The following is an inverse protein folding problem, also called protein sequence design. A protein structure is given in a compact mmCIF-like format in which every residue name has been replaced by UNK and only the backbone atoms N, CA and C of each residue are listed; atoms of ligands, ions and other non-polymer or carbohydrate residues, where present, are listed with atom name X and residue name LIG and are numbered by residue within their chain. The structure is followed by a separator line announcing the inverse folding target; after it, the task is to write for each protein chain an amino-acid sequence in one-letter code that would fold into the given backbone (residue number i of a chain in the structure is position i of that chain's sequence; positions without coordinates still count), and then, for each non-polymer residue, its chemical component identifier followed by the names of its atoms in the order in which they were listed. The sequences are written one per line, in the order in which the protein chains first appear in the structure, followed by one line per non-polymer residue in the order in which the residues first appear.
data_IF_247148616656
#
_entry.id   IF_247148616656
#
_cell.length_a   1.000
_cell.length_b   1.000
_cell.length_c   1.000
_cell.angle_alpha   90.00
_cell.angle_beta   90.00
_cell.angle_gamma   90.00
#
_symmetry.space_group_name_H-M   'P 1'
#
loop_
_entity.id
_entity.type
_entity.pdbx_description
1 polymer ?
#
# COMPACT_ATOMS: atom_id res chain seq x y z
N UNK A 1 9.06 -15.65 13.43
CA UNK A 1 8.02 -15.82 12.52
C UNK A 1 7.27 -14.55 12.46
N UNK A 2 7.09 -13.75 13.63
CA UNK A 2 6.04 -12.78 13.50
C UNK A 2 6.75 -11.79 12.45
N UNK A 3 8.04 -11.70 12.72
CA UNK A 3 8.86 -9.73 11.57
C UNK A 3 8.79 -10.32 10.27
N UNK A 4 9.13 -11.67 9.57
CA UNK A 4 9.02 -12.13 8.85
C UNK A 4 7.66 -11.95 7.64
N UNK A 5 6.19 -12.18 8.63
CA UNK A 5 4.92 -12.02 8.19
C UNK A 5 5.07 -10.58 7.79
N UNK A 6 5.64 -9.38 8.51
CA UNK A 6 5.32 -8.14 8.49
C UNK A 6 5.87 -7.38 7.11
N UNK A 7 7.37 -8.53 7.25
CA UNK A 7 8.18 -7.74 6.13
C UNK A 7 7.23 -8.50 4.65
N UNK A 8 6.71 -9.09 4.89
CA UNK A 8 5.90 -10.15 3.30
C UNK A 8 4.68 -9.31 2.85
N UNK A 9 3.84 -8.89 4.24
CA UNK A 9 2.67 -8.02 3.97
C UNK A 9 3.14 -6.66 3.46
N UNK A 10 4.24 -5.86 3.84
CA UNK A 10 4.66 -4.66 3.36
C UNK A 10 5.41 -5.19 1.79
N UNK A 11 6.01 -6.31 1.25
CA UNK A 11 6.26 -6.44 0.13
C UNK A 11 5.42 -6.68 -1.01
N UNK A 12 3.85 -7.45 -0.61
CA UNK A 12 2.83 -7.81 -0.98
C UNK A 12 1.73 -6.25 -1.55
N UNK A 13 1.93 -5.10 -0.21
CA UNK A 13 0.71 -4.08 -0.31
C UNK A 13 2.32 -3.03 -1.64
N UNK A 14 3.83 -3.27 -1.54
CA UNK A 14 4.34 -2.46 -2.68
C UNK A 14 4.39 -2.82 -4.27
N UNK A 15 3.88 -4.35 -4.21
CA UNK A 15 4.16 -4.97 -5.39
C UNK A 15 2.50 -4.74 -5.84
N UNK A 16 1.35 -4.49 -5.06
CA UNK A 16 0.21 -4.38 -5.84
C UNK A 16 -0.70 -2.97 -6.18
N UNK A 17 0.72 -1.92 -5.87
CA UNK A 17 0.24 -0.83 -6.40
C UNK A 17 0.66 -1.24 -8.14
N UNK A 18 -0.31 -1.60 -8.71
CA UNK A 18 -0.18 -1.81 -10.27
C UNK A 18 -0.72 -0.81 -10.84
N UNK A 19 0.20 0.38 -11.69
CA UNK A 19 0.20 1.00 -13.00
C UNK A 19 -1.10 1.94 -13.03
N UNK A 20 -1.40 3.07 -12.33
CA UNK A 20 -2.25 4.22 -12.41
C UNK A 20 -2.33 4.60 -13.74
N UNK A 21 -2.26 4.42 -14.83
CA UNK A 21 -2.58 5.24 -16.15
C UNK A 21 -1.08 4.50 -16.82
N UNK A 22 -1.43 4.55 -18.25
CA UNK A 22 -0.64 4.55 -19.19
C UNK A 22 0.34 5.94 -19.46
N UNK A 23 1.45 5.63 -19.05
CA UNK A 23 2.53 6.84 -19.49
C UNK A 23 2.28 7.63 -20.85
N UNK A 24 1.78 9.35 -20.51
CA UNK A 24 1.21 9.93 -21.76
C UNK A 24 2.42 9.62 -22.91
N UNK A 25 3.54 9.44 -22.94
CA UNK A 25 4.88 9.16 -23.76
C UNK A 25 4.33 8.41 -25.10
N UNK A 26 3.49 7.36 -24.27
CA UNK A 26 3.14 5.50 -24.63
C UNK A 26 1.59 6.70 -26.34
N UNK A 27 1.58 7.68 -25.73
CA UNK A 27 0.24 8.57 -26.72
C UNK A 27 1.32 8.25 -27.97
N UNK A 28 0.40 7.86 -29.58
CA UNK A 28 1.11 8.00 -31.19
C UNK A 28 1.84 6.98 -31.27
N UNK A 29 2.70 5.66 -30.89
CA UNK A 29 3.05 4.83 -31.00
C UNK A 29 1.93 3.72 -31.63
N UNK A 30 2.18 2.83 -32.18
CA UNK A 30 1.87 1.58 -32.84
C UNK A 30 1.53 1.19 -31.47
N UNK A 31 0.34 -0.12 -31.55
CA UNK A 31 0.38 -1.23 -30.49
C UNK A 31 1.21 -1.47 -30.54
N UNK A 32 2.34 -2.60 -31.42
CA UNK A 32 3.13 -3.11 -31.12
C UNK A 32 4.33 -2.55 -30.18
N UNK A 33 4.45 -1.15 -30.47
CA UNK A 33 5.58 -0.96 -30.30
C UNK A 33 5.04 -0.71 -27.88
N UNK A 34 3.56 -0.19 -27.60
CA UNK A 34 3.10 0.22 -26.59
C UNK A 34 3.31 -1.39 -25.89
N UNK A 35 3.23 -2.33 -26.88
CA UNK A 35 3.32 -4.06 -25.96
C UNK A 35 5.36 -4.05 -25.74
N UNK A 36 5.49 -4.00 -26.31
CA UNK A 36 7.32 -4.05 -26.66
C UNK A 36 8.12 -3.28 -25.44
N UNK A 37 7.31 -1.94 -24.71
CA UNK A 37 7.60 -1.40 -23.83
C UNK A 37 6.93 -1.80 -22.56
N UNK A 38 5.96 -2.49 -22.19
CA UNK A 38 4.90 -3.14 -21.49
C UNK A 38 5.79 -4.43 -21.21
N UNK A 39 6.23 -5.03 -22.31
CA UNK A 39 7.38 -6.06 -21.59
C UNK A 39 8.68 -6.45 -20.93
N UNK A 40 9.07 -4.57 -21.56
CA UNK A 40 10.28 -4.44 -21.23
C UNK A 40 10.53 -3.80 -19.85
N UNK A 41 9.34 -3.25 -19.34
CA UNK A 41 8.78 -3.13 -17.90
C UNK A 41 8.46 -4.13 -16.82
N UNK A 42 8.08 -5.19 -17.46
CA UNK A 42 7.41 -6.34 -16.92
C UNK A 42 8.95 -7.62 -16.87
N UNK A 43 9.67 -7.64 -17.35
CA UNK A 43 10.69 -8.01 -17.26
C UNK A 43 11.45 -8.20 -16.00
N UNK A 44 11.47 -9.09 -15.17
CA UNK A 44 11.67 -9.60 -13.87
C UNK A 44 13.75 -9.91 -14.18
N UNK A 45 14.16 -10.55 -15.30
CA UNK A 45 15.60 -11.17 -15.15
C UNK A 45 16.74 -9.66 -15.79
N UNK A 46 16.37 -8.70 -15.68
CA UNK A 46 16.74 -7.65 -16.06
C UNK A 46 17.02 -6.64 -14.64
N UNK A 47 18.60 -6.26 -14.67
CA UNK A 47 18.81 -5.18 -13.51
C UNK A 47 17.92 -3.71 -14.12
N UNK A 48 17.79 -2.70 -12.83
CA UNK A 48 16.98 -1.34 -13.05
C UNK A 48 17.95 -0.75 -14.31
N UNK A 49 18.94 -0.55 -14.40
CA UNK A 49 20.00 -0.37 -15.36
C UNK A 49 19.90 -0.59 -16.77
N UNK A 50 19.77 -1.55 -16.83
CA UNK A 50 19.71 -2.29 -18.25
C UNK A 50 18.16 -1.95 -18.87
N UNK A 51 17.47 -2.55 -17.81
CA UNK A 51 15.56 -1.91 -17.74
C UNK A 51 16.07 -0.66 -18.74
N UNK A 52 16.60 0.76 -17.98
CA UNK A 52 16.71 1.64 -18.51
C UNK A 52 17.08 1.81 -19.74
N UNK A 53 18.31 1.34 -19.81
CA UNK A 53 19.14 1.48 -21.17
C UNK A 53 18.28 0.63 -22.22
N UNK A 54 17.18 -0.17 -22.40
CA UNK A 54 16.33 -0.61 -23.39
C UNK A 54 15.46 -0.33 -23.21
N UNK A 55 14.83 0.35 -22.46
CA UNK A 55 13.57 1.27 -22.50
C UNK A 55 14.22 2.86 -23.41
N UNK A 56 15.11 3.30 -23.37
CA UNK A 56 15.89 4.62 -23.68
C UNK A 56 16.24 4.20 -25.78
N UNK A 57 16.61 2.85 -25.72
CA UNK A 57 17.12 2.39 -26.93
C UNK A 57 15.29 2.06 -27.63
N UNK A 58 14.29 1.61 -26.68
CA UNK A 58 13.13 1.75 -27.46
C UNK A 58 12.64 3.09 -27.89
N UNK A 59 13.10 3.79 -26.94
CA UNK A 59 12.37 5.78 -27.01
C UNK A 59 12.80 5.91 -28.48
N UNK A 60 14.36 5.44 -28.69
CA UNK A 60 15.10 6.26 -29.75
C UNK A 60 14.34 5.80 -31.04
N UNK A 61 14.00 4.49 -30.75
CA UNK A 61 13.22 3.71 -32.11
C UNK A 61 11.72 4.42 -32.56
N UNK A 62 11.28 4.76 -31.92
CA UNK A 62 9.92 5.24 -31.32
C UNK A 62 9.74 6.63 -31.66
N UNK A 63 11.09 7.52 -31.94
CA UNK A 63 10.73 8.71 -31.66
C UNK A 63 10.62 9.70 -30.29
N UNK A 64 10.60 8.61 -29.31
CA UNK A 64 10.24 9.36 -27.64
C UNK A 64 11.38 9.35 -26.97
N UNK A 65 12.28 9.47 -27.53
CA UNK A 65 13.47 9.87 -26.55
C UNK A 65 13.58 10.79 -25.81
N UNK A 66 12.95 12.29 -25.64
CA UNK A 66 13.14 13.24 -24.70
C UNK A 66 11.79 13.12 -24.08
N UNK A 67 10.95 12.85 -24.00
CA UNK A 67 9.65 12.32 -23.40
C UNK A 67 9.80 11.35 -22.56
N UNK A 68 10.77 10.21 -23.30
CA UNK A 68 11.01 9.02 -22.14
C UNK A 68 11.99 9.47 -21.13
N UNK A 69 12.70 10.23 -21.40
CA UNK A 69 14.33 10.93 -20.53
C UNK A 69 13.04 11.96 -19.39
N UNK A 70 12.24 12.48 -20.06
CA UNK A 70 11.77 13.42 -18.55
C UNK A 70 10.62 13.01 -18.03
N UNK A 71 10.23 11.79 -18.21
CA UNK A 71 9.55 10.49 -17.87
C UNK A 71 9.98 9.75 -16.43
N UNK A 72 11.69 9.31 -17.04
CA UNK A 72 12.69 8.69 -16.10
C UNK A 72 13.08 9.70 -15.08
N UNK A 73 13.29 10.96 -15.81
CA UNK A 73 13.56 11.97 -14.46
C UNK A 73 12.75 12.36 -13.58
N UNK A 74 11.58 12.59 -13.83
CA UNK A 74 10.42 12.63 -13.12
C UNK A 74 10.05 11.45 -12.27
N UNK A 75 9.88 10.15 -12.63
CA UNK A 75 9.60 9.46 -11.51
C UNK A 75 11.28 9.06 -10.56
N UNK A 76 12.21 9.16 -10.56
CA UNK A 76 13.27 9.15 -10.10
C UNK A 76 13.46 10.06 -8.96
N UNK A 77 12.87 11.09 -9.45
CA UNK A 77 12.55 12.66 -8.35
C UNK A 77 11.54 11.81 -7.46
N UNK A 78 10.38 11.38 -8.02
CA UNK A 78 9.10 10.97 -7.00
C UNK A 78 9.51 9.83 -6.12
N UNK A 79 10.35 8.78 -6.98
CA UNK A 79 10.86 7.77 -6.04
C UNK A 79 11.95 8.32 -4.58
N UNK A 80 12.63 9.17 -4.99
CA UNK A 80 13.24 10.23 -3.76
C UNK A 80 12.44 10.86 -2.97
N UNK A 81 11.52 11.34 -3.11
CA UNK A 81 10.65 11.81 -2.24
C UNK A 81 9.29 10.97 -1.69
N UNK A 82 8.87 9.75 -2.38
CA UNK A 82 8.12 9.00 -1.43
C UNK A 82 8.97 7.98 -0.57
N UNK A 83 10.36 7.88 -0.55
CA UNK A 83 11.23 7.25 0.28
C UNK A 83 11.65 8.15 1.37
N UNK A 84 11.74 9.31 1.22
CA UNK A 84 11.85 10.34 2.23
C UNK A 84 10.71 10.63 2.96
N UNK A 85 9.48 10.43 2.55
CA UNK A 85 7.74 10.04 3.37
C UNK A 85 7.87 9.23 4.11
N UNK A 86 8.56 7.85 3.16
CA UNK A 86 8.86 6.61 3.99
C UNK A 86 9.44 6.61 5.68
N UNK A 87 10.52 7.18 5.19
CA UNK A 87 11.64 7.08 6.20
C UNK A 87 11.19 7.67 7.34
N UNK A 88 10.99 9.24 7.03
CA UNK A 88 10.28 10.32 8.04
C UNK A 88 8.90 9.32 9.24
N UNK A 89 7.91 8.35 8.40
CA UNK A 89 7.04 7.67 8.80
C UNK A 89 7.57 6.71 9.58
N UNK A 90 8.47 6.18 9.59
CA UNK A 90 9.30 4.85 9.99
C UNK A 90 10.11 5.28 11.44
N UNK A 91 10.35 6.80 11.32
CA UNK A 91 10.85 7.72 12.32
C UNK A 91 9.87 7.76 13.65
N UNK A 92 8.32 8.38 12.90
CA UNK A 92 7.92 8.41 13.82
C UNK A 92 6.73 7.43 14.31
N UNK A 93 6.80 6.31 13.62
CA UNK A 93 5.79 5.74 13.93
C UNK A 93 6.09 4.75 15.17
N UNK A 94 7.53 4.51 16.42
CA UNK A 94 7.26 4.38 17.64
C UNK A 94 6.36 4.98 18.72
N UNK A 95 6.98 6.91 18.49
CA UNK A 95 6.25 7.54 18.97
C UNK A 95 4.26 7.53 18.56
N UNK A 96 4.11 7.46 17.80
CA UNK A 96 2.79 7.67 17.24
C UNK A 96 2.35 6.06 18.24
N UNK A 97 2.73 5.23 17.70
CA UNK A 97 2.66 3.68 18.56
C UNK A 97 2.33 3.82 19.79
N UNK A 98 3.27 4.32 21.10
CA UNK A 98 2.51 4.46 21.91
C UNK A 98 1.55 5.25 22.12
N UNK A 99 1.46 6.44 21.42
CA UNK A 99 0.01 6.94 22.03
C UNK A 99 -0.97 6.25 21.39
N UNK A 100 -0.98 5.60 20.21
CA UNK A 100 -2.22 4.85 20.14
C UNK A 100 -2.58 3.40 20.90
N UNK A 101 -1.10 3.17 21.54
CA UNK A 101 -1.87 2.20 22.46
C UNK A 101 -2.65 2.87 23.77
N UNK A 102 -1.57 3.84 24.22
CA UNK A 102 -2.09 4.38 25.29
C UNK A 102 -4.01 4.98 25.13
N UNK A 103 -4.09 5.30 24.50
CA UNK A 103 -5.41 5.77 24.25
C UNK A 103 -6.11 4.34 24.18
N UNK A 104 -5.79 3.28 23.38
CA UNK A 104 -6.59 2.07 23.42
C UNK A 104 -6.85 1.26 24.58
N UNK A 105 -5.58 0.90 24.78
CA UNK A 105 -5.90 0.44 26.55
C UNK A 105 -6.15 0.88 27.94
N UNK A 106 -6.17 2.14 27.72
CA UNK A 106 -6.91 2.63 28.84
C UNK A 106 -7.99 2.32 29.22
N UNK A 107 -8.08 1.83 30.38
CA UNK A 107 -9.37 1.22 31.15
C UNK A 107 -10.07 2.11 31.99
N UNK A 108 -9.67 3.67 32.11
CA UNK A 108 -10.16 4.39 32.60
C UNK A 108 -10.86 5.56 31.52
N UNK A 109 -10.40 5.44 30.13
CA UNK A 109 -12.04 6.13 28.96
C UNK A 109 -12.78 5.58 28.84
N UNK A 110 -14.10 6.02 28.34
CA UNK A 110 -15.22 5.43 28.43
C UNK A 110 -14.85 5.22 26.59
N UNK A 111 -15.78 4.56 26.27
CA UNK A 111 -15.74 4.04 24.18
C UNK A 111 -15.56 5.36 23.42
N UNK A 112 -16.58 6.64 24.03
CA UNK A 112 -16.43 7.70 23.66
C UNK A 112 -15.37 8.69 23.42
N UNK A 113 -14.44 8.59 24.92
CA UNK A 113 -13.73 9.17 25.12
C UNK A 113 -12.07 8.91 24.29
N UNK A 114 -11.87 7.46 23.96
CA UNK A 114 -11.16 7.07 22.97
C UNK A 114 -11.43 7.27 21.55
N UNK A 115 -12.67 7.03 20.99
CA UNK A 115 -12.81 7.60 19.62
C UNK A 115 -12.25 8.95 19.47
N UNK A 116 -12.78 10.08 20.76
CA UNK A 116 -12.25 11.62 20.09
C UNK A 116 -10.63 11.09 20.16
N UNK A 117 -10.41 11.08 20.82
CA UNK A 117 -8.79 10.79 20.77
C UNK A 117 -8.08 10.08 19.73
N UNK A 118 -8.61 9.50 19.14
CA UNK A 118 -8.16 8.30 18.18
C UNK A 118 -8.40 9.29 16.48
N UNK A 119 -9.52 9.80 16.99
CA UNK A 119 -9.92 10.99 15.58
C UNK A 119 -8.90 12.17 15.70
N UNK A 120 -8.27 12.53 16.57
CA UNK A 120 -7.55 13.70 16.54
C UNK A 120 -6.11 12.88 16.25
N UNK A 121 -5.91 11.56 17.15
CA UNK A 121 -4.44 10.87 16.17
C UNK A 121 -4.37 10.57 14.81
N UNK A 122 -5.54 10.38 14.45
CA UNK A 122 -5.76 10.53 12.97
C UNK A 122 -5.60 11.20 12.09
N UNK A 123 -6.23 12.72 12.94
CA UNK A 123 -6.04 14.27 11.68
C UNK A 123 -4.80 14.36 12.04
N UNK A 124 -3.93 14.13 12.70
CA UNK A 124 -2.45 14.75 13.11
C UNK A 124 -1.52 13.77 12.53
N UNK A 125 -1.79 12.71 12.32
CA UNK A 125 -0.56 11.60 11.95
C UNK A 125 -1.57 10.43 11.40
N UNK A 126 -2.35 10.83 9.83
CA UNK A 126 -3.10 9.96 8.90
C UNK A 126 -2.21 8.88 8.43
N UNK A 127 -0.81 8.61 8.13
CA UNK A 127 -0.51 7.53 7.51
C UNK A 127 0.01 7.13 8.41
N UNK A 128 0.36 7.39 9.39
CA UNK A 128 0.67 6.42 10.99
C UNK A 128 -0.05 5.61 11.65
N UNK A 129 -1.12 6.24 12.10
CA UNK A 129 -2.46 5.77 11.93
C UNK A 129 -3.07 4.80 11.12
N UNK A 130 -2.77 5.32 10.21
CA UNK A 130 -2.92 4.07 8.83
C UNK A 130 -2.88 2.82 9.02
N UNK A 131 -1.31 2.78 9.26
CA UNK A 131 -0.68 1.33 9.68
C UNK A 131 -1.00 0.64 10.85
N UNK A 132 -0.75 2.18 11.69
CA UNK A 132 -1.37 1.15 13.40
C UNK A 132 -2.44 0.64 13.01
N UNK A 133 -3.31 1.30 12.60
CA UNK A 133 -4.75 0.29 12.31
C UNK A 133 -5.14 -0.80 11.63
N UNK A 134 -4.33 -1.33 10.88
CA UNK A 134 -3.89 -2.53 9.77
C UNK A 134 -3.40 -3.39 10.68
N UNK A 135 -1.92 -3.15 11.47
CA UNK A 135 -1.47 -3.88 12.35
C UNK A 135 -1.99 -4.33 13.30
N UNK A 136 -3.16 -3.53 14.33
CA UNK A 136 -3.90 -3.49 15.05
C UNK A 136 -5.35 -4.70 14.90
N UNK A 137 -5.53 -4.48 14.01
CA UNK A 137 -6.40 -5.61 12.92
C UNK A 137 -6.14 -6.41 12.22
N UNK A 138 -4.58 -6.83 12.28
CA UNK A 138 -3.77 -7.87 12.05
C UNK A 138 -4.07 -8.90 13.04
N UNK A 139 -3.59 -8.17 14.13
CA UNK A 139 -2.96 -8.77 15.19
C UNK A 139 -3.87 -9.80 16.75
N UNK A 140 -5.23 -8.85 15.90
CA UNK A 140 -6.69 -9.08 16.54
C UNK A 140 -6.94 -10.73 16.16
N UNK A 141 -6.76 -11.58 17.29
CA UNK A 141 -7.58 -12.94 17.11
C UNK A 141 -8.57 -13.25 16.24
N UNK A 142 -8.93 -13.67 14.86
CA UNK A 142 -9.80 -14.24 14.50
C UNK A 142 -11.18 -14.46 14.80
N UNK A 143 -12.13 -13.71 15.31
CA UNK A 143 -13.20 -14.09 16.26
C UNK A 143 -13.70 -14.93 15.58
N UNK A 144 -13.76 -16.48 15.41
CA UNK A 144 -14.22 -17.73 15.24
C UNK A 144 -15.83 -17.65 15.34
N UNK A 145 -16.72 -16.86 16.28
CA UNK A 145 -17.38 -16.88 17.02
C UNK A 145 -18.78 -16.27 16.36
N UNK A 146 -18.56 -15.51 15.30
CA UNK A 146 -19.77 -15.02 14.50
C UNK A 146 -21.06 -15.81 13.78
N UNK A 147 -20.09 -17.19 13.58
CA UNK A 147 -20.96 -17.84 12.33
C UNK A 147 -21.97 -18.80 13.14
N UNK A 148 -21.42 -18.85 14.10
CA UNK A 148 -22.43 -20.07 15.54
C UNK A 148 -24.03 -19.41 15.90
N UNK A 149 -24.12 -17.78 15.93
CA UNK A 149 -24.91 -17.75 16.41
C UNK A 149 -25.92 -17.27 16.05
N UNK A 150 -25.85 -17.26 14.14
CA UNK A 150 -26.67 -17.18 13.13
C UNK A 150 -27.45 -18.43 12.80
N UNK A 151 -27.25 -19.63 12.97
CA UNK A 151 -27.78 -20.62 12.52
C UNK A 151 -28.65 -21.62 13.72
N UNK A 152 -28.11 -21.06 15.04
CA UNK A 152 -29.23 -21.28 16.63
C UNK A 152 -30.37 -20.44 16.21
N UNK A 153 -30.61 -19.15 15.61
CA UNK A 153 -31.66 -18.12 15.31
C UNK A 153 -32.70 -18.44 14.30
N UNK A 154 -32.13 -19.58 13.35
CA UNK A 154 -32.68 -19.74 12.29
C UNK A 154 -33.50 -21.26 13.12
N UNK A 155 -32.92 -22.14 13.31
CA UNK A 155 -33.56 -23.33 13.93
C UNK A 155 -34.49 -23.01 15.12
N UNK A 156 -34.34 -22.07 15.85
CA UNK A 156 -35.44 -22.24 16.65
C UNK A 156 -37.16 -21.26 15.78
N UNK A 157 -36.36 -20.29 15.04
CA UNK A 157 -37.29 -19.51 14.40
C UNK A 157 -38.23 -20.99 13.70
N UNK A 158 -37.71 -22.23 13.04
CA UNK A 158 -38.14 -23.11 12.18
C UNK A 158 -39.01 -24.34 13.68
N UNK A 159 -38.69 -24.48 14.65
CA UNK A 159 -38.98 -25.09 15.14
C UNK A 159 -40.42 -24.66 15.93
N UNK A 160 -40.60 -23.57 15.98
CA UNK A 160 -41.50 -22.78 16.18
C UNK A 160 -42.56 -22.26 15.58
N UNK A 161 -42.64 -22.96 14.00
CA UNK A 161 -43.78 -22.73 12.72
C UNK A 161 -44.06 -24.15 12.53
#
# INVERSE_FOLDING_TARGET
MRALVVLLVLSAAILCRAVTGLPAFLRGVSDESRMEYTDLVQRWDLSATEKLQKILEWADKNGKKEAVTKYVEKKKTERIEQRKQFDGMLENLPTIGKKYESIWFDKNKTKAQKAAEMDKLRSEHKKEYTLLSIMMKMAEPRNRRSRRGRKGKKEKAKAQA
#
